data_IF_178031939254
#
_entry.id   IF_178031939254
#
_cell.length_a   1.000
_cell.length_b   1.000
_cell.length_c   1.000
_cell.angle_alpha   90.00
_cell.angle_beta   90.00
_cell.angle_gamma   90.00
#
_symmetry.space_group_name_H-M   'P 1'
#
loop_
_entity.id
_entity.type
_entity.pdbx_description
1 polymer ?
#
# COMPACT_ATOMS: atom_id res chain seq x y z
N UNK A 1 24.31 -29.61 -18.76
CA UNK A 1 23.42 -27.89 -18.21
C UNK A 1 24.49 -27.26 -17.79
N UNK A 2 25.31 -26.58 -18.53
CA UNK A 2 26.10 -25.48 -17.57
C UNK A 2 25.61 -24.78 -16.78
N UNK A 3 25.91 -24.47 -15.34
CA UNK A 3 25.29 -23.21 -14.80
C UNK A 3 25.87 -21.87 -15.16
N UNK A 4 25.16 -21.01 -15.38
CA UNK A 4 25.67 -20.00 -16.36
C UNK A 4 26.54 -19.25 -14.78
N UNK A 5 27.38 -18.50 -14.88
CA UNK A 5 27.85 -17.67 -13.84
C UNK A 5 27.35 -16.76 -12.88
N UNK A 6 26.23 -16.12 -13.88
CA UNK A 6 25.45 -14.80 -13.25
C UNK A 6 24.59 -15.91 -12.29
N UNK A 7 23.77 -17.08 -12.36
CA UNK A 7 23.02 -17.71 -11.67
C UNK A 7 23.56 -18.05 -10.95
N UNK A 8 24.81 -18.23 -10.67
CA UNK A 8 25.51 -18.63 -9.29
C UNK A 8 25.96 -17.40 -8.26
N UNK A 9 25.98 -15.80 -9.16
CA UNK A 9 26.28 -14.88 -8.18
C UNK A 9 25.17 -14.22 -7.39
N UNK A 10 23.88 -14.89 -8.26
CA UNK A 10 22.78 -14.44 -7.74
C UNK A 10 22.02 -15.08 -6.92
N UNK A 11 22.28 -16.69 -6.77
CA UNK A 11 21.99 -17.65 -5.79
C UNK A 11 22.62 -17.28 -4.53
N UNK A 12 23.87 -16.94 -4.37
CA UNK A 12 24.96 -16.25 -3.36
C UNK A 12 24.81 -15.44 -2.57
N UNK A 13 24.17 -14.08 -3.56
CA UNK A 13 23.77 -12.71 -3.18
C UNK A 13 21.97 -13.28 -2.42
N UNK A 14 21.50 -13.67 -2.58
CA UNK A 14 20.57 -14.65 -2.07
C UNK A 14 20.56 -14.97 -0.51
N UNK A 15 21.13 -16.13 -0.71
CA UNK A 15 21.79 -16.50 0.18
C UNK A 15 22.40 -15.71 1.63
N UNK A 16 22.98 -15.14 1.41
CA UNK A 16 23.82 -13.97 1.91
C UNK A 16 22.05 -13.41 2.96
N UNK A 17 21.64 -12.79 1.93
CA UNK A 17 20.40 -11.89 2.41
C UNK A 17 19.09 -12.41 2.86
N UNK A 18 19.47 -13.79 2.82
CA UNK A 18 18.42 -14.57 3.54
C UNK A 18 18.83 -15.11 4.94
N UNK A 19 20.43 -15.33 5.22
CA UNK A 19 20.75 -15.44 6.52
C UNK A 19 20.95 -14.15 7.11
N UNK A 20 20.84 -13.23 6.53
CA UNK A 20 20.94 -11.81 7.43
C UNK A 20 19.38 -11.88 8.24
N UNK A 21 18.07 -11.95 7.31
CA UNK A 21 16.75 -11.87 7.66
C UNK A 21 16.28 -12.93 8.47
N UNK A 22 17.16 -14.30 8.40
CA UNK A 22 16.76 -15.02 9.15
C UNK A 22 17.13 -14.81 10.49
N UNK A 23 18.12 -14.00 11.07
CA UNK A 23 18.43 -13.61 12.09
C UNK A 23 17.61 -13.10 12.93
N UNK A 24 17.01 -12.21 11.88
CA UNK A 24 15.79 -10.84 12.22
C UNK A 24 14.53 -11.92 12.74
N UNK A 25 14.49 -12.64 11.39
CA UNK A 25 12.65 -13.78 12.07
C UNK A 25 13.09 -14.07 13.07
N UNK A 26 14.45 -14.68 13.53
CA UNK A 26 14.42 -15.21 14.85
C UNK A 26 14.32 -14.56 15.90
N UNK A 27 13.81 -13.48 15.93
CA UNK A 27 13.46 -12.43 17.32
C UNK A 27 12.07 -12.72 17.28
N UNK A 28 11.36 -13.23 16.64
CA UNK A 28 9.89 -13.70 16.47
C UNK A 28 9.90 -14.76 17.10
N UNK A 29 10.11 -15.73 16.47
CA UNK A 29 10.73 -17.44 16.64
C UNK A 29 11.63 -18.12 15.49
N UNK A 30 11.66 -19.32 16.41
CA UNK A 30 12.60 -20.15 14.88
C UNK A 30 11.48 -20.66 14.25
N UNK A 31 10.89 -21.06 14.59
CA UNK A 31 9.44 -21.47 13.62
C UNK A 31 9.07 -20.48 12.05
N UNK A 32 8.93 -18.88 12.58
CA UNK A 32 8.49 -17.92 11.44
C UNK A 32 9.94 -17.74 10.85
N UNK A 33 11.12 -18.15 11.30
CA UNK A 33 12.47 -18.05 10.86
C UNK A 33 11.76 -18.80 9.71
N UNK A 34 12.20 -20.17 9.84
CA UNK A 34 11.61 -21.44 8.96
C UNK A 34 10.71 -20.85 8.21
N UNK A 35 9.33 -20.45 8.61
CA UNK A 35 8.48 -20.63 7.88
C UNK A 35 8.45 -19.29 6.53
N UNK A 36 8.99 -18.09 7.01
CA UNK A 36 10.00 -16.99 5.93
C UNK A 36 11.18 -17.75 5.12
N UNK A 37 11.67 -18.72 5.42
CA UNK A 37 12.80 -18.93 4.66
C UNK A 37 11.74 -20.15 3.82
N UNK A 38 11.05 -21.00 4.36
CA UNK A 38 10.70 -22.25 3.09
C UNK A 38 9.36 -20.97 2.29
N UNK A 39 8.57 -20.20 2.17
CA UNK A 39 8.19 -18.95 1.62
C UNK A 39 9.01 -18.58 0.63
N UNK A 40 10.72 -18.05 0.83
CA UNK A 40 11.15 -17.26 -0.07
C UNK A 40 11.87 -18.34 -0.90
N UNK A 41 12.20 -19.65 -0.31
CA UNK A 41 12.48 -20.91 -1.43
C UNK A 41 11.60 -20.82 -2.26
N UNK A 42 10.32 -21.11 -1.64
CA UNK A 42 9.10 -21.62 -2.51
C UNK A 42 8.79 -20.57 -4.24
N UNK A 43 9.51 -19.47 -3.72
CA UNK A 43 9.57 -18.45 -4.85
C UNK A 43 10.83 -18.80 -6.07
N UNK A 44 11.48 -19.47 -5.68
CA UNK A 44 12.91 -19.74 -6.50
C UNK A 44 12.39 -20.75 -7.57
N UNK A 45 12.84 -20.29 -8.87
CA UNK A 45 12.58 -21.62 -10.06
C UNK A 45 11.40 -21.78 -10.47
N UNK A 46 11.14 -22.58 -11.34
CA UNK A 46 9.76 -22.57 -11.45
C UNK A 46 9.13 -24.04 -10.77
N UNK A 47 8.58 -23.03 -9.26
CA UNK A 47 7.78 -24.68 -8.51
C UNK A 47 6.29 -24.27 -8.64
N UNK A 48 5.24 -25.47 -8.47
CA UNK A 48 4.22 -25.58 -8.43
C UNK A 48 3.64 -24.40 -7.65
N UNK A 49 2.25 -24.11 -8.23
CA UNK A 49 1.60 -22.72 -7.40
C UNK A 49 0.83 -23.05 -6.09
N UNK A 50 1.04 -24.15 -6.16
CA UNK A 50 -0.04 -24.53 -4.94
C UNK A 50 1.12 -25.08 -3.72
N UNK A 51 2.29 -25.26 -4.79
CA UNK A 51 3.26 -25.13 -3.48
C UNK A 51 3.32 -23.78 -2.23
N UNK A 52 3.22 -22.87 -3.64
CA UNK A 52 4.13 -21.50 -3.03
C UNK A 52 2.61 -20.64 -2.45
N UNK A 53 1.51 -21.29 -2.93
CA UNK A 53 0.22 -20.77 -1.85
C UNK A 53 0.53 -21.40 -0.66
N UNK A 54 0.61 -23.07 -0.18
CA UNK A 54 0.13 -23.12 0.93
C UNK A 54 2.03 -22.88 1.91
N UNK A 55 3.07 -22.47 1.14
CA UNK A 55 3.74 -21.64 2.37
C UNK A 55 3.47 -20.38 2.44
N UNK A 56 3.36 -19.59 1.42
CA UNK A 56 2.44 -18.33 1.79
C UNK A 56 1.64 -18.57 2.91
N UNK A 57 0.70 -19.29 2.91
CA UNK A 57 -0.84 -19.55 3.94
C UNK A 57 -0.33 -19.81 5.15
N UNK A 58 0.97 -20.76 5.31
CA UNK A 58 1.43 -21.38 6.11
C UNK A 58 2.28 -20.13 7.25
N UNK A 59 3.27 -18.76 6.67
CA UNK A 59 3.33 -18.02 7.11
C UNK A 59 2.11 -17.02 7.31
N UNK A 60 1.66 -16.90 6.48
CA UNK A 60 0.44 -15.37 7.17
C UNK A 60 -0.45 -16.08 8.30
N UNK A 61 -0.84 -17.07 8.50
CA UNK A 61 -1.69 -17.92 9.63
C UNK A 61 -0.83 -17.65 10.72
N UNK A 62 0.71 -17.92 10.78
CA UNK A 62 1.49 -17.49 11.94
C UNK A 62 1.66 -16.46 12.26
N UNK A 63 1.66 -15.26 11.16
CA UNK A 63 1.75 -13.72 11.42
C UNK A 63 0.42 -13.68 11.90
N UNK A 64 -0.65 -13.72 11.72
CA UNK A 64 -2.16 -13.98 12.22
C UNK A 64 -1.93 -13.91 13.67
N UNK A 65 -1.89 -14.92 14.33
CA UNK A 65 -1.67 -15.91 15.33
C UNK A 65 -1.16 -15.37 16.63
N UNK A 66 0.68 -14.26 15.66
CA UNK A 66 1.13 -13.95 15.99
C UNK A 66 0.60 -12.31 16.82
N UNK A 67 0.02 -11.74 15.86
CA UNK A 67 -0.94 -10.31 16.01
C UNK A 67 -1.51 -10.45 17.18
N UNK A 68 -2.72 -11.47 16.91
CA UNK A 68 -3.73 -11.60 17.55
C UNK A 68 -3.05 -12.07 19.49
N UNK A 69 -2.19 -12.82 19.83
CA UNK A 69 -1.59 -12.75 20.87
C UNK A 69 -0.88 -11.85 21.17
N UNK A 70 -0.40 -10.74 20.56
CA UNK A 70 0.41 -9.49 20.80
C UNK A 70 -0.62 -8.62 21.41
N UNK A 71 -1.50 -8.28 20.25
CA UNK A 71 -2.75 -6.88 20.78
C UNK A 71 -3.87 -8.26 20.74
N UNK A 72 -4.04 -7.83 21.96
CA UNK A 72 -5.39 -8.63 22.06
C UNK A 72 -6.94 -7.65 22.89
N UNK A 73 -6.06 -6.48 23.23
CA UNK A 73 -6.98 -5.25 23.55
C UNK A 73 -7.30 -4.84 22.92
N UNK A 74 -6.94 -4.38 21.80
CA UNK A 74 -7.53 -3.66 20.40
C UNK A 74 -8.46 -5.39 19.78
N UNK A 75 -7.95 -5.70 19.78
CA UNK A 75 -9.20 -6.89 19.10
C UNK A 75 -10.50 -7.24 19.62
N UNK A 76 -10.21 -7.17 21.01
CA UNK A 76 -11.61 -7.70 22.19
C UNK A 76 -12.39 -5.89 21.80
N UNK A 77 -11.80 -4.86 22.29
CA UNK A 77 -12.63 -3.64 21.86
C UNK A 77 -13.48 -3.52 20.68
N UNK A 78 -12.80 -4.21 19.55
CA UNK A 78 -13.89 -3.81 18.55
C UNK A 78 -14.45 -5.12 17.96
N UNK A 79 -13.70 -6.38 18.42
CA UNK A 79 -14.58 -7.64 18.17
C UNK A 79 -16.45 -7.55 17.73
N UNK A 80 -17.23 -6.85 18.55
CA UNK A 80 -18.42 -6.57 18.94
C UNK A 80 -18.93 -5.29 18.27
N UNK A 81 -17.86 -4.40 18.46
CA UNK A 81 -18.28 -2.90 17.86
C UNK A 81 -19.74 -2.73 16.61
N UNK A 82 -20.44 -2.08 17.59
CA UNK A 82 -21.70 -1.86 16.12
C UNK A 82 -21.24 -1.20 15.02
N UNK A 83 -21.86 -1.47 13.97
CA UNK A 83 -21.60 -0.08 12.60
C UNK A 83 -21.98 0.86 13.53
N UNK A 84 -20.92 1.88 13.05
CA UNK A 84 -21.31 3.23 13.01
C UNK A 84 -22.37 4.17 12.59
N UNK A 85 -23.55 5.01 13.02
CA UNK A 85 -24.40 5.29 12.21
C UNK A 85 -23.94 6.26 11.04
N UNK A 86 -24.32 6.00 10.45
CA UNK A 86 -24.35 6.57 8.65
C UNK A 86 -23.01 6.13 8.41
N UNK A 87 -22.53 4.81 8.47
CA UNK A 87 -21.21 4.20 7.73
C UNK A 87 -21.43 4.12 6.52
N UNK A 88 -22.92 3.37 5.70
CA UNK A 88 -22.98 3.17 4.88
C UNK A 88 -23.35 4.76 3.79
N UNK A 89 -23.95 5.65 4.13
CA UNK A 89 -23.74 7.33 3.60
C UNK A 89 -22.30 7.84 3.09
N UNK A 90 -22.52 8.21 1.31
CA UNK A 90 -21.67 9.03 0.57
C UNK A 90 -20.98 9.96 2.18
N UNK A 91 -19.82 10.51 1.97
CA UNK A 91 -19.25 11.36 2.56
C UNK A 91 -19.44 12.88 2.10
N UNK A 92 -20.00 13.53 2.87
CA UNK A 92 -20.43 14.76 2.94
C UNK A 92 -18.99 15.98 2.06
N UNK A 93 -18.58 15.89 2.74
CA UNK A 93 -16.96 16.54 2.00
C UNK A 93 -15.87 15.50 2.26
N UNK A 94 -15.23 15.65 0.94
CA UNK A 94 -14.03 14.79 0.45
C UNK A 94 -12.66 15.52 0.61
N UNK A 95 -11.62 15.13 2.11
CA UNK A 95 -10.49 15.81 1.72
C UNK A 95 -9.61 14.80 1.11
N UNK A 96 -8.83 15.29 0.58
CA UNK A 96 -7.77 14.75 -1.00
C UNK A 96 -6.22 14.50 0.11
N UNK A 97 -5.77 13.77 -0.07
CA UNK A 97 -4.49 13.24 1.00
C UNK A 97 -3.43 12.51 0.05
N UNK A 98 -2.23 13.42 0.20
CA UNK A 98 -1.36 11.72 -0.17
C UNK A 98 -0.22 12.18 0.92
N UNK A 99 0.90 11.53 0.67
CA UNK A 99 1.92 11.88 2.04
C UNK A 99 3.77 11.63 1.30
N UNK A 100 4.35 12.67 1.63
CA UNK A 100 5.63 12.65 1.76
C UNK A 100 6.50 13.15 2.37
N UNK A 101 7.26 12.18 3.30
CA UNK A 101 7.78 12.71 4.70
C UNK A 101 8.62 13.99 4.45
N UNK A 102 9.76 14.06 3.36
CA UNK A 102 10.74 14.80 3.61
C UNK A 102 9.59 16.50 3.10
N UNK A 103 8.22 16.21 2.68
CA UNK A 103 7.62 17.15 2.21
C UNK A 103 7.73 17.32 0.48
N UNK A 104 6.57 18.20 -0.17
CA UNK A 104 6.16 18.17 -1.68
C UNK A 104 7.83 19.14 -2.21
N UNK A 105 8.42 19.78 -1.78
CA UNK A 105 9.60 20.69 -2.43
C UNK A 105 10.86 19.36 -2.85
N UNK A 106 10.90 17.97 -1.76
CA UNK A 106 11.78 17.09 -2.31
C UNK A 106 11.60 15.92 -2.26
N UNK A 107 10.18 16.37 -3.57
CA UNK A 107 9.36 14.96 -4.30
C UNK A 107 10.22 15.19 -5.56
N UNK A 108 10.11 13.77 -5.96
CA UNK A 108 11.03 12.95 -7.28
C UNK A 108 9.83 13.76 -8.24
N UNK A 109 10.12 13.70 -9.38
CA UNK A 109 9.13 14.36 -10.69
C UNK A 109 8.01 13.08 -10.82
N UNK A 110 7.96 11.93 -10.32
CA UNK A 110 7.19 10.92 -10.60
C UNK A 110 5.80 11.06 -9.59
N UNK A 111 6.42 11.55 -8.24
CA UNK A 111 5.65 12.13 -7.09
C UNK A 111 5.05 13.29 -7.57
N UNK A 112 5.54 14.35 -7.94
CA UNK A 112 5.03 16.13 -8.62
C UNK A 112 3.60 15.33 -9.20
N UNK A 113 4.31 14.78 -10.71
CA UNK A 113 3.23 14.26 -11.68
C UNK A 113 1.90 13.71 -10.91
N UNK A 114 2.09 12.78 -10.06
CA UNK A 114 0.94 12.05 -9.77
C UNK A 114 0.17 13.18 -8.46
N UNK A 115 0.72 13.58 -7.87
CA UNK A 115 -0.17 14.97 -7.11
C UNK A 115 -0.76 15.48 -8.52
N UNK A 116 -0.17 16.24 -9.07
CA UNK A 116 -0.87 16.82 -9.91
C UNK A 116 -2.06 16.22 -11.03
N UNK A 117 -1.70 15.08 -11.17
CA UNK A 117 -3.06 13.86 -11.50
C UNK A 117 -4.34 14.39 -10.73
N UNK A 118 -3.61 13.75 -9.64
CA UNK A 118 -4.70 13.54 -8.63
C UNK A 118 -5.21 15.36 -8.34
N UNK A 119 -5.01 16.32 -8.14
CA UNK A 119 -5.33 17.74 -8.41
C UNK A 119 -6.24 17.99 -9.40
N UNK A 120 -6.30 17.70 -10.60
CA UNK A 120 -6.75 18.04 -11.89
C UNK A 120 -7.58 16.68 -11.85
N UNK A 121 -7.67 15.80 -11.97
CA UNK A 121 -8.83 14.65 -12.12
C UNK A 121 -9.73 14.51 -10.48
N UNK A 122 -9.21 14.40 -9.69
CA UNK A 122 -10.30 14.84 -8.47
C UNK A 122 -10.50 16.24 -8.07
N UNK A 123 -10.72 17.29 -8.65
CA UNK A 123 -11.29 18.34 -8.64
C UNK A 123 -10.97 19.00 -7.43
N UNK A 124 -9.71 18.72 -6.46
CA UNK A 124 -9.75 19.23 -5.18
C UNK A 124 -8.20 19.64 -4.84
N UNK A 125 -7.92 20.53 -4.38
CA UNK A 125 -6.36 20.64 -3.24
C UNK A 125 -6.06 19.54 -2.59
N UNK A 126 -4.91 18.74 -2.89
CA UNK A 126 -4.36 17.68 -2.15
C UNK A 126 -3.35 18.11 -1.23
N UNK A 127 -3.72 17.60 0.28
CA UNK A 127 -3.15 17.64 1.23
C UNK A 127 -1.92 16.53 1.22
N UNK A 128 -0.43 17.29 1.18
CA UNK A 128 0.59 16.39 1.46
C UNK A 128 1.36 16.76 2.65
N UNK A 129 0.69 15.43 3.04
CA UNK A 129 1.31 15.07 4.43
C UNK A 129 2.64 14.72 4.60
N UNK A 130 3.40 15.45 5.49
CA UNK A 130 4.85 15.74 5.67
C UNK A 130 5.26 15.62 7.52
N UNK A 131 6.83 15.53 7.69
CA UNK A 131 7.08 15.38 8.81
C UNK A 131 6.91 16.92 9.67
N UNK A 132 6.39 17.64 9.18
CA UNK A 132 6.30 19.14 9.61
C UNK A 132 4.79 19.37 9.81
N UNK A 133 3.60 19.29 9.33
CA UNK A 133 2.53 19.13 8.86
C UNK A 133 1.55 18.41 9.57
N UNK A 134 1.58 17.43 9.55
CA UNK A 134 0.81 16.27 9.92
C UNK A 134 -0.01 16.53 11.28
N UNK A 135 0.79 17.00 12.50
CA UNK A 135 0.44 17.36 13.69
C UNK A 135 -0.69 18.17 13.68
N UNK A 136 -1.43 19.24 12.38
CA UNK A 136 -2.57 19.80 12.23
C UNK A 136 -3.60 19.09 11.81
N UNK A 137 -3.69 17.77 11.84
CA UNK A 137 -4.94 16.95 11.53
C UNK A 137 -4.58 16.04 13.05
N UNK A 138 -3.43 15.20 13.26
CA UNK A 138 -3.49 13.83 14.54
C UNK A 138 -1.76 14.14 15.00
N UNK A 139 -2.05 12.94 15.97
CA UNK A 139 -0.26 12.49 16.80
C UNK A 139 -0.13 11.93 16.59
N UNK A 140 1.35 11.52 16.07
CA UNK A 140 2.15 9.89 16.14
C UNK A 140 2.54 10.17 17.75
N UNK A 141 2.41 9.30 18.55
CA UNK A 141 3.11 8.54 20.09
C UNK A 141 4.27 9.13 20.15
N UNK A 142 5.06 9.77 20.96
CA UNK A 142 6.58 10.25 21.28
C UNK A 142 7.40 8.72 20.75
N UNK A 143 6.54 7.68 22.01
CA UNK A 143 7.28 6.21 22.03
C UNK A 143 7.69 6.07 20.00
N UNK A 144 6.77 6.05 19.29
CA UNK A 144 6.98 5.72 18.07
C UNK A 144 7.80 6.34 17.59
N UNK A 145 7.87 7.88 17.40
CA UNK A 145 8.88 8.59 16.61
C UNK A 145 10.37 8.73 17.34
N UNK A 146 10.33 8.13 18.63
CA UNK A 146 11.72 7.79 19.64
C UNK A 146 12.32 6.41 18.68
N UNK A 147 11.15 5.48 18.38
CA UNK A 147 11.69 4.02 17.95
C UNK A 147 12.22 4.28 16.30
N UNK A 148 11.54 5.48 15.75
CA UNK A 148 11.80 5.97 14.22
C UNK A 148 13.18 6.02 14.28
N UNK A 149 13.61 6.62 15.33
CA UNK A 149 15.12 7.69 15.63
C UNK A 149 16.01 7.02 15.92
N UNK A 150 15.44 5.42 16.70
CA UNK A 150 16.46 4.40 17.13
C UNK A 150 16.61 3.47 15.71
N UNK A 151 16.13 3.29 15.18
CA UNK A 151 15.84 2.30 14.04
C UNK A 151 14.97 1.44 13.84
N UNK A 152 13.76 1.41 14.88
CA UNK A 152 13.15 0.11 15.52
C UNK A 152 12.14 0.18 14.95
N UNK A 153 11.45 1.41 14.30
CA UNK A 153 10.46 1.72 13.30
C UNK A 153 10.79 2.03 12.11
N UNK A 154 10.51 1.16 10.70
CA UNK A 154 10.92 1.85 9.25
C UNK A 154 10.33 3.01 9.02
N UNK A 155 10.64 3.79 8.49
CA UNK A 155 9.69 5.15 7.61
C UNK A 155 8.69 4.76 7.40
N UNK A 156 8.76 3.59 6.46
CA UNK A 156 7.18 3.40 6.27
C UNK A 156 6.21 2.64 6.73
N UNK A 157 6.35 2.40 8.06
CA UNK A 157 5.36 1.95 8.88
C UNK A 157 5.12 3.41 10.18
N UNK A 158 5.74 3.88 10.12
CA UNK A 158 5.32 5.53 10.27
C UNK A 158 4.66 6.23 9.15
N UNK A 159 4.99 5.65 8.37
CA UNK A 159 3.80 6.17 7.39
C UNK A 159 2.22 5.45 6.85
N UNK A 160 2.30 4.20 7.04
CA UNK A 160 1.27 3.38 7.41
C UNK A 160 0.23 3.72 8.30
N UNK A 161 0.90 4.02 9.90
CA UNK A 161 0.53 5.18 10.83
C UNK A 161 -0.61 6.24 10.38
N UNK A 162 0.38 6.95 9.67
CA UNK A 162 -0.53 8.36 9.07
C UNK A 162 -1.62 7.89 8.38
N UNK A 163 -1.71 7.02 7.29
CA UNK A 163 -2.25 7.40 6.31
C UNK A 163 -3.67 6.53 7.48
N UNK A 164 -3.53 5.32 8.04
CA UNK A 164 -4.89 5.11 9.03
C UNK A 164 -5.21 6.44 9.96
N UNK A 165 -4.15 6.87 10.67
CA UNK A 165 -4.91 8.15 11.30
C UNK A 165 -5.32 9.62 10.76
N UNK A 166 -5.04 9.78 9.44
CA UNK A 166 -5.56 10.61 9.07
C UNK A 166 -7.27 10.69 8.44
N UNK A 167 -7.12 9.11 8.19
CA UNK A 167 -8.68 8.11 7.78
C UNK A 167 -9.51 7.91 8.73
N UNK A 168 -8.83 7.62 10.26
CA UNK A 168 -9.91 7.51 11.13
C UNK A 168 -10.27 9.16 11.87
N UNK A 169 -9.36 9.57 11.59
CA UNK A 169 -9.32 11.20 12.24
C UNK A 169 -10.39 12.36 11.65
N UNK A 170 -10.15 12.42 10.27
CA UNK A 170 -10.55 13.26 8.84
C UNK A 170 -11.61 12.77 8.44
N UNK A 171 -11.42 11.07 7.61
CA UNK A 171 -11.97 10.20 6.48
C UNK A 171 -11.02 11.41 5.27
N UNK A 172 -12.10 10.69 4.43
CA UNK A 172 -11.51 11.43 3.00
C UNK A 172 -11.27 10.34 2.46
N UNK A 173 -10.50 10.97 1.21
CA UNK A 173 -9.54 10.18 0.09
C UNK A 173 -7.77 9.95 -0.13
N UNK A 174 -7.52 9.22 -0.08
CA UNK A 174 -5.88 8.96 0.84
C UNK A 174 -5.29 8.04 -0.67
N UNK A 175 -4.49 8.97 -1.79
CA UNK A 175 -3.53 8.96 -2.66
C UNK A 175 -2.15 8.32 -2.73
N UNK A 176 -1.88 7.14 -2.66
CA UNK A 176 -0.30 7.07 -2.62
C UNK A 176 0.79 8.07 -3.16
N UNK A 177 1.83 7.97 -2.83
CA UNK A 177 2.78 9.35 -3.52
C UNK A 177 3.36 8.81 -4.99
N UNK A 178 3.01 7.17 -5.53
CA UNK A 178 2.97 7.05 -7.05
C UNK A 178 1.57 6.60 -7.53
N UNK A 179 0.99 7.03 -7.16
CA UNK A 179 -0.19 6.12 -7.90
C UNK A 179 -0.89 7.88 -8.84
N UNK A 180 -1.02 7.55 -9.91
CA UNK A 180 -1.12 8.35 -11.44
C UNK A 180 -3.14 7.72 -11.03
N UNK A 181 -3.64 9.86 -11.24
CA UNK A 181 -5.06 9.41 -11.38
C UNK A 181 -5.17 10.03 -13.08
N UNK A 182 -5.40 9.03 -13.94
CA UNK A 182 -5.70 9.06 -15.16
C UNK A 182 -6.67 9.33 -15.93
N UNK A 183 -7.71 9.99 -15.20
CA UNK A 183 -9.24 10.67 -15.99
C UNK A 183 -9.99 11.23 -14.74
N UNK A 184 -10.59 11.97 -14.77
CA UNK A 184 -11.85 12.33 -13.54
C UNK A 184 -12.55 11.08 -13.29
N UNK A 185 -12.52 11.43 -12.14
CA UNK A 185 -12.99 10.48 -11.26
C UNK A 185 -14.41 10.72 -10.29
N UNK A 186 -15.00 10.09 -10.79
CA UNK A 186 -16.75 10.27 -10.31
C UNK A 186 -16.91 10.44 -8.81
N UNK A 187 -17.94 11.72 -9.01
CA UNK A 187 -18.64 11.39 -7.42
C UNK A 187 -19.12 10.23 -6.37
N UNK A 188 -19.46 9.08 -7.39
CA UNK A 188 -19.87 8.05 -6.55
C UNK A 188 -18.54 7.23 -6.00
N UNK A 189 -17.36 7.64 -6.39
CA UNK A 189 -16.22 7.27 -6.19
C UNK A 189 -15.60 8.05 -5.26
N UNK A 190 -15.26 9.66 -5.47
CA UNK A 190 -14.81 9.98 -4.20
C UNK A 190 -15.65 10.26 -2.76
N UNK A 191 -16.91 10.17 -2.85
CA UNK A 191 -18.11 10.07 -1.66
C UNK A 191 -18.15 8.79 -1.50
N UNK A 192 -17.59 7.77 -1.96
CA UNK A 192 -17.86 6.66 -1.90
C UNK A 192 -17.43 6.47 0.08
N UNK A 193 -18.56 5.77 0.78
CA UNK A 193 -18.17 5.53 2.43
C UNK A 193 -17.12 4.79 2.52
N UNK A 194 -16.60 4.08 1.65
CA UNK A 194 -15.05 3.26 1.55
C UNK A 194 -14.96 2.78 0.32
N UNK A 195 -13.32 2.67 0.01
CA UNK A 195 -12.94 3.26 -1.28
C UNK A 195 -11.82 2.47 -1.39
N UNK A 196 -11.38 1.54 -2.34
CA UNK A 196 -10.26 0.51 -2.65
C UNK A 196 -9.88 0.39 -3.81
N UNK A 197 -8.68 -0.28 -4.36
CA UNK A 197 -8.63 -0.91 -5.31
C UNK A 197 -8.94 -2.57 -5.06
N UNK A 198 -9.95 -2.92 -5.86
CA UNK A 198 -10.35 -4.48 -5.63
C UNK A 198 -10.40 -4.45 -7.39
N UNK A 199 -9.73 -6.32 -7.27
CA UNK A 199 -9.80 -7.15 -8.45
C UNK A 199 -10.49 -8.76 -7.72
N UNK A 200 -11.08 -9.28 -8.83
CA UNK A 200 -11.67 -10.80 -8.36
C UNK A 200 -10.09 -11.84 -8.34
N UNK A 201 -9.37 -11.54 -8.72
CA UNK A 201 -8.26 -12.06 -8.88
C UNK A 201 -7.96 -12.94 -7.31
N UNK A 202 -8.22 -13.93 -6.62
CA UNK A 202 -7.44 -14.18 -5.62
C UNK A 202 -5.86 -14.32 -5.95
N UNK A 203 -4.97 -13.29 -5.62
CA UNK A 203 -3.51 -13.43 -5.13
C UNK A 203 -3.29 -13.92 -3.75
N UNK A 204 -2.95 -15.61 -3.48
CA UNK A 204 -2.84 -16.06 -2.52
C UNK A 204 -1.20 -15.62 -1.59
N UNK A 205 -0.56 -14.99 -2.12
CA UNK A 205 0.65 -14.54 -2.46
C UNK A 205 0.24 -13.34 -0.81
N UNK A 206 -0.62 -12.33 -1.64
CA UNK A 206 -0.59 -11.16 -0.39
C UNK A 206 -1.46 -11.50 0.27
N UNK A 207 -1.57 -10.70 1.92
CA UNK A 207 -2.56 -11.41 2.75
C UNK A 207 -4.35 -10.47 2.33
N UNK A 208 -4.05 -9.47 1.79
CA UNK A 208 -4.81 -8.77 1.00
C UNK A 208 -6.01 -9.75 0.14
N UNK A 209 -5.71 -10.32 -0.77
CA UNK A 209 -6.08 -11.46 -1.62
C UNK A 209 -6.92 -10.46 -2.63
N UNK A 210 -5.80 -9.21 -2.66
CA UNK A 210 -6.82 -8.22 -3.88
C UNK A 210 -8.21 -7.70 -3.63
N UNK A 211 -8.34 -7.94 -2.28
CA UNK A 211 -9.96 -6.76 -1.57
C UNK A 211 -9.29 -5.51 -1.69
N UNK A 212 -8.47 -5.30 -0.90
CA UNK A 212 -7.56 -3.97 -0.69
C UNK A 212 -6.39 -3.81 -1.41
N UNK A 213 -6.01 -2.29 -1.54
CA UNK A 213 -4.36 -1.70 -1.40
C UNK A 213 -4.21 -0.91 -0.30
N UNK A 214 -3.32 -0.82 0.19
CA UNK A 214 -2.61 0.33 0.92
C UNK A 214 -2.09 1.62 0.45
N UNK A 215 -2.13 1.90 -0.86
CA UNK A 215 -1.58 2.63 -1.47
C UNK A 215 -2.96 3.66 -2.04
N UNK A 216 -4.05 3.13 -1.90
CA UNK A 216 -5.63 4.20 -2.35
C UNK A 216 -6.57 3.57 -1.05
N UNK A 217 -7.06 4.68 -0.25
CA UNK A 217 -7.95 4.14 0.18
C UNK A 217 -8.86 5.42 0.68
N UNK A 218 -9.92 5.43 0.96
CA UNK A 218 -11.00 6.58 1.21
C UNK A 218 -11.83 5.59 1.85
N UNK A 219 -12.46 6.81 2.89
CA UNK A 219 -13.29 6.00 3.87
C UNK A 219 -14.26 7.38 4.77
N UNK A 220 -15.28 7.24 5.21
CA UNK A 220 -15.51 8.20 6.13
C UNK A 220 -14.87 8.20 7.59
N UNK A 221 -14.77 9.55 8.04
CA UNK A 221 -14.34 10.04 9.25
C UNK A 221 -14.91 8.80 10.57
N UNK A 222 -13.88 7.87 11.49
CA UNK A 222 -14.45 6.89 12.15
C UNK A 222 -14.70 6.00 11.89
N UNK A 223 -14.25 5.95 10.22
CA UNK A 223 -14.94 3.88 9.64
C UNK A 223 -13.86 2.91 10.88
N UNK A 224 -14.61 2.02 11.10
CA UNK A 224 -13.80 0.95 12.10
C UNK A 224 -12.61 0.22 11.73
N UNK A 225 -12.26 0.34 10.27
CA UNK A 225 -11.33 -0.55 9.82
C UNK A 225 -9.83 0.61 9.91
N UNK A 226 -9.86 1.62 10.07
CA UNK A 226 -8.60 3.23 9.66
C UNK A 226 -8.87 2.86 11.24
N UNK A 227 -10.28 3.35 12.39
CA UNK A 227 -9.47 3.79 13.86
C UNK A 227 -9.05 2.02 14.39
N UNK A 228 -9.71 1.08 14.41
CA UNK A 228 -8.83 0.20 14.26
C UNK A 228 -7.50 -0.14 14.08
N UNK A 229 -7.26 0.01 13.14
CA UNK A 229 -5.66 -0.13 12.47
C UNK A 229 -4.99 0.86 13.31
N UNK A 230 -5.28 2.29 13.55
CA UNK A 230 -4.70 2.87 14.47
C UNK A 230 -4.38 2.54 15.63
N UNK A 231 -5.49 2.38 16.29
CA UNK A 231 -5.26 1.77 17.54
C UNK A 231 -4.40 0.71 17.57
N UNK A 232 -4.31 -0.52 16.86
CA UNK A 232 -3.90 -1.89 16.85
C UNK A 232 -2.10 -1.22 16.79
N UNK A 233 -1.64 -0.51 15.39
CA UNK A 233 -0.63 0.04 15.48
C UNK A 233 0.01 0.89 16.91
N UNK A 234 -0.85 1.39 17.49
CA UNK A 234 -0.44 1.94 18.96
C UNK A 234 -0.36 0.62 19.87
N UNK A 235 -0.90 -0.13 20.26
CA UNK A 235 -0.70 -1.21 21.05
C UNK A 235 0.74 -2.23 20.39
N UNK A 236 0.53 -2.64 19.23
CA UNK A 236 1.94 -3.23 18.53
C UNK A 236 3.69 -2.16 18.87
N UNK A 237 2.97 -1.52 18.20
CA UNK A 237 4.62 -0.62 18.60
C UNK A 237 4.39 -0.02 19.92
N UNK A 238 3.82 0.03 21.17
CA UNK A 238 4.32 -0.11 22.69
C UNK A 238 4.90 -1.11 22.84
N UNK A 239 4.51 -2.18 22.43
CA UNK A 239 5.09 -3.60 23.05
C UNK A 239 6.15 -4.74 21.90
N UNK A 240 6.66 -3.92 21.06
CA UNK A 240 7.64 -4.40 20.16
C UNK A 240 8.00 -2.99 19.27
N UNK A 241 9.72 -4.40 18.85
CA UNK A 241 10.33 -3.20 18.79
C UNK A 241 11.16 -3.63 17.15
N UNK A 242 10.09 -4.05 16.48
CA UNK A 242 10.50 -4.44 15.04
C UNK A 242 9.10 -5.36 14.19
N UNK A 243 9.16 -5.00 13.12
CA UNK A 243 7.61 -5.09 12.32
C UNK A 243 7.94 -6.68 11.88
N UNK A 244 7.05 -7.63 12.11
CA UNK A 244 7.13 -8.57 12.25
C UNK A 244 7.10 -9.31 10.50
N UNK A 245 6.09 -8.07 10.04
CA UNK A 245 6.55 -8.65 8.02
C UNK A 245 6.38 -7.34 7.70
N UNK A 246 6.45 -7.03 6.52
CA UNK A 246 6.81 -5.31 6.20
C UNK A 246 5.49 -5.17 5.57
N UNK A 247 4.52 -5.59 5.51
CA UNK A 247 3.28 -5.39 4.67
C UNK A 247 2.45 -6.02 6.38
N UNK A 248 2.50 -4.92 7.53
CA UNK A 248 2.34 -5.55 8.37
C UNK A 248 0.58 -5.06 8.89
N UNK A 249 0.22 -4.13 8.08
CA UNK A 249 -0.55 -3.37 7.72
C UNK A 249 -1.65 -3.92 7.08
N UNK A 250 -1.50 -5.09 6.17
CA UNK A 250 -2.33 -5.82 5.26
C UNK A 250 -2.90 -7.25 6.54
N UNK A 251 -2.28 -7.39 7.55
CA UNK A 251 -2.40 -8.48 8.17
C UNK A 251 -3.37 -7.71 9.50
N UNK A 252 -3.38 -6.28 10.06
CA UNK A 252 -4.23 -5.68 10.80
C UNK A 252 -5.20 -5.53 10.08
N UNK A 253 -5.60 -5.16 8.73
CA UNK A 253 -6.35 -5.30 7.88
C UNK A 253 -7.47 -6.51 7.96
N UNK A 254 -6.94 -7.24 8.03
CA UNK A 254 -7.26 -8.79 7.99
C UNK A 254 -7.79 -9.22 8.98
N UNK A 255 -7.34 -8.87 10.21
CA UNK A 255 -7.58 -9.15 11.67
C UNK A 255 -9.29 -7.95 11.93
N UNK A 256 -8.79 -6.91 11.48
CA UNK A 256 -10.24 -5.94 11.40
C UNK A 256 -11.52 -6.46 9.93
N UNK A 257 -11.36 -7.50 9.19
CA UNK A 257 -12.05 -7.96 8.52
C UNK A 257 -12.46 -9.19 8.75
N UNK A 258 -11.75 -10.02 10.04
CA UNK A 258 -12.20 -11.33 10.16
C UNK A 258 -13.18 -11.16 11.96
N UNK A 259 -12.91 -9.85 12.17
CA UNK A 259 -13.28 -9.71 13.76
C UNK A 259 -14.85 -8.55 14.02
N UNK A 260 -14.76 -7.57 12.63
CA UNK A 260 -15.32 -6.94 12.88
C UNK A 260 -16.58 -6.91 11.77
N UNK A 261 -18.34 -7.68 11.79
CA UNK A 261 -18.76 -7.25 10.98
C UNK A 261 -19.04 -6.09 9.82
N UNK A 262 -19.29 -5.36 10.38
CA UNK A 262 -19.27 -3.83 9.92
C UNK A 262 -18.36 -3.55 8.57
N UNK A 263 -16.87 -3.79 9.26
CA UNK A 263 -15.87 -3.85 8.08
C UNK A 263 -15.85 -4.83 7.07
N UNK A 264 -16.12 -6.38 7.60
CA UNK A 264 -16.62 -7.35 6.62
C UNK A 264 -17.28 -6.99 5.68
N UNK A 265 -18.28 -6.63 5.63
CA UNK A 265 -19.48 -6.35 4.92
C UNK A 265 -18.95 -4.81 4.16
N UNK A 266 -18.48 -3.98 4.59
CA UNK A 266 -17.94 -2.81 3.84
C UNK A 266 -17.23 -3.11 2.74
N UNK A 267 -16.02 -4.25 2.76
CA UNK A 267 -15.23 -4.17 1.97
C UNK A 267 -15.44 -5.31 1.30
N UNK A 268 -16.36 -5.97 1.45
CA UNK A 268 -17.14 -6.81 0.23
C UNK A 268 -17.98 -6.41 -0.38
N UNK A 269 -18.79 -4.98 0.06
CA UNK A 269 -19.44 -4.20 -0.51
C UNK A 269 -18.45 -3.41 -2.12
N UNK A 270 -17.28 -3.22 -1.65
CA UNK A 270 -16.78 -1.87 -2.43
C UNK A 270 -16.58 -3.29 -3.64
N UNK A 271 -17.22 -3.10 -4.99
CA UNK A 271 -16.89 -3.59 -6.23
C UNK A 271 -15.78 -3.93 -6.74
N UNK A 272 -15.49 -4.66 -7.50
CA UNK A 272 -14.15 -5.20 -8.48
C UNK A 272 -13.99 -3.68 -9.45
N UNK A 273 -12.69 -2.91 -9.53
CA UNK A 273 -12.71 -1.85 -10.12
C UNK A 273 -10.64 -1.98 -10.25
N UNK A 274 -10.64 -1.00 -11.08
CA UNK A 274 -9.33 -0.50 -11.45
C UNK A 274 -8.65 -2.02 -12.05
N UNK A 275 -8.84 -2.78 -13.21
CA UNK A 275 -8.56 -4.08 -13.42
C UNK A 275 -6.75 -4.01 -13.91
N UNK A 276 -6.60 -2.55 -14.86
CA UNK A 276 -5.35 -2.23 -15.52
C UNK A 276 -4.26 -1.99 -13.98
N UNK A 277 -4.73 -1.54 -13.25
CA UNK A 277 -3.55 -0.35 -12.17
C UNK A 277 -2.24 -0.50 -12.05
N UNK A 278 -1.94 -1.91 -12.27
CA UNK A 278 -0.45 -2.02 -12.96
C UNK A 278 0.67 -2.46 -13.92
N UNK A 279 -0.55 -2.29 -15.04
CA UNK A 279 -0.02 -1.99 -15.89
C UNK A 279 1.08 -1.14 -16.80
N UNK A 280 0.28 -0.03 -16.44
CA UNK A 280 1.47 1.05 -16.76
C UNK A 280 2.45 1.22 -16.77
N UNK A 281 3.18 0.85 -15.18
CA UNK A 281 4.39 0.97 -15.00
C UNK A 281 5.55 0.25 -15.86
N UNK A 282 4.97 -0.92 -16.66
CA UNK A 282 5.95 -1.72 -17.51
C UNK A 282 6.07 -0.70 -18.75
N UNK A 283 5.00 -0.03 -18.97
CA UNK A 283 4.94 0.66 -20.50
C UNK A 283 5.66 2.27 -20.45
N UNK A 284 6.05 2.75 -19.04
CA UNK A 284 6.50 4.04 -19.07
C UNK A 284 7.59 4.47 -19.89
N UNK A 285 8.27 4.19 -20.46
CA UNK A 285 9.63 3.83 -21.50
C UNK A 285 9.19 3.64 -22.77
N UNK A 286 7.82 3.05 -23.04
CA UNK A 286 7.65 2.50 -24.16
C UNK A 286 7.79 4.55 -25.20
N UNK A 287 7.56 4.28 -26.57
CA UNK A 287 7.25 5.47 -27.45
C UNK A 287 6.19 5.56 -27.29
N UNK A 288 5.74 7.12 -27.08
CA UNK A 288 4.46 7.99 -26.82
C UNK A 288 3.59 7.27 -27.84
N UNK A 289 2.50 7.24 -28.35
CA UNK A 289 1.07 6.98 -29.28
C UNK A 289 -0.08 7.41 -28.93
N UNK A 290 -0.55 8.14 -29.00
CA UNK A 290 -1.77 8.81 -28.85
C UNK A 290 -2.92 8.07 -28.52
N UNK A 291 -3.01 7.35 -29.92
CA UNK A 291 -4.09 6.25 -29.89
C UNK A 291 -3.90 5.00 -28.73
N UNK A 292 -2.58 4.75 -28.93
CA UNK A 292 -2.58 3.35 -27.86
C UNK A 292 -2.68 4.16 -26.68
N UNK A 293 -2.18 5.40 -25.96
CA UNK A 293 -2.39 5.88 -24.71
C UNK A 293 -3.85 5.94 -24.38
N UNK A 294 -4.79 6.15 -25.28
CA UNK A 294 -6.22 5.63 -24.93
C UNK A 294 -6.39 5.45 -23.96
N UNK A 295 -6.37 3.72 -24.21
CA UNK A 295 -6.67 2.86 -23.38
C UNK A 295 -6.32 2.84 -21.59
N UNK A 296 -5.19 4.14 -21.45
CA UNK A 296 -5.28 4.49 -19.72
C UNK A 296 -6.01 5.55 -19.43
N UNK A 297 -6.03 6.54 -20.48
CA UNK A 297 -7.19 7.83 -19.81
C UNK A 297 -8.58 7.39 -20.01
N UNK A 298 -9.46 6.49 -20.80
CA UNK A 298 -10.32 5.93 -21.34
C UNK A 298 -10.77 5.23 -21.27
N UNK A 299 -10.24 4.19 -20.10
CA UNK A 299 -11.05 2.98 -19.59
C UNK A 299 -11.60 2.73 -18.29
N UNK A 300 -11.84 1.63 -17.77
CA UNK A 300 -12.54 1.53 -16.35
C UNK A 300 -11.25 1.48 -15.25
N UNK A 301 -9.97 1.74 -15.92
CA UNK A 301 -8.60 1.78 -14.33
C UNK A 301 -8.96 3.59 -14.32
N UNK A 302 -9.02 4.15 -13.63
CA UNK A 302 -8.90 5.36 -13.41
C UNK A 302 -7.52 5.71 -12.53
N UNK A 303 -7.16 4.60 -11.57
CA UNK A 303 -5.84 4.38 -11.03
C UNK A 303 -4.70 3.69 -11.37
N UNK A 304 -3.35 4.37 -11.39
CA UNK A 304 -2.37 3.35 -11.87
C UNK A 304 -1.54 3.63 -11.04
N UNK A 305 -0.62 2.29 -10.63
CA UNK A 305 0.00 2.03 -9.36
C UNK A 305 1.49 2.23 -10.00
N UNK A 306 2.43 3.25 -10.58
CA UNK A 306 3.37 3.19 -10.74
C UNK A 306 4.80 3.28 -9.48
N UNK A 307 5.65 3.40 -10.24
CA UNK A 307 7.12 2.77 -9.02
C UNK A 307 8.46 4.09 -9.22
N UNK A 308 8.63 4.36 -8.13
CA UNK A 308 10.25 5.53 -8.15
C UNK A 308 11.71 4.09 -8.35
N UNK A 309 11.19 2.98 -7.98
CA UNK A 309 11.85 1.63 -7.54
C UNK A 309 12.06 1.14 -8.66
N UNK A 310 10.97 0.22 -9.48
CA UNK A 310 10.84 -0.15 -10.36
C UNK A 310 10.79 0.51 -12.41
N UNK A 311 10.57 -0.09 -12.53
CA UNK A 311 10.38 0.24 -14.39
C UNK A 311 10.97 1.70 -14.95
N UNK A 312 11.69 1.51 -16.20
CA UNK A 312 12.18 2.88 -16.48
C UNK A 312 11.46 3.95 -16.72
N UNK A 313 11.76 4.79 -16.16
CA UNK A 313 11.24 5.87 -16.64
C UNK A 313 12.14 7.01 -17.46
N UNK A 314 12.45 6.48 -18.64
CA UNK A 314 13.30 7.65 -20.00
C UNK A 314 12.43 8.37 -20.08
N UNK A 315 12.51 9.78 -20.51
CA UNK A 315 11.59 10.49 -20.91
C UNK A 315 11.71 10.33 -22.68
N UNK A 316 13.12 10.33 -23.09
CA UNK A 316 13.40 9.57 -24.28
C UNK A 316 13.73 8.35 -24.59
N UNK A 317 13.34 8.16 -25.81
CA UNK A 317 13.38 6.83 -26.28
C UNK A 317 15.20 6.67 -26.98
N UNK A 318 15.79 5.33 -27.18
CA UNK A 318 17.07 5.39 -27.58
C UNK A 318 17.33 5.95 -28.89
N UNK A 319 15.77 6.45 -29.58
CA UNK A 319 15.61 7.20 -30.71
C UNK A 319 15.53 8.26 -30.81
N UNK A 320 15.56 9.12 -29.81
CA UNK A 320 15.26 10.44 -29.38
C UNK A 320 13.46 10.74 -29.32
N UNK A 321 12.42 9.65 -29.73
CA UNK A 321 11.07 9.88 -29.60
C UNK A 321 10.17 9.93 -27.63
N UNK A 322 9.61 10.94 -27.62
CA UNK A 322 9.15 11.01 -26.47
C UNK A 322 8.42 9.72 -26.03
N UNK A 323 8.51 9.44 -24.67
CA UNK A 323 8.19 8.24 -24.19
C UNK A 323 6.42 8.38 -23.63
N UNK A 324 5.88 7.42 -23.03
CA UNK A 324 5.13 7.42 -22.20
C UNK A 324 5.30 7.99 -20.87
N UNK A 325 6.05 7.91 -20.28
CA UNK A 325 6.19 9.02 -18.94
C UNK A 325 6.72 10.66 -19.48
N UNK A 326 7.60 10.67 -20.74
CA UNK A 326 7.82 12.01 -20.89
C UNK A 326 6.59 12.66 -21.56
N UNK A 327 5.45 11.83 -22.20
CA UNK A 327 4.49 12.72 -22.53
C UNK A 327 3.74 12.68 -20.96
N UNK A 328 3.57 12.34 -20.11
CA UNK A 328 2.97 12.88 -18.90
C UNK A 328 3.39 13.56 -18.18
N UNK A 329 4.78 13.58 -18.09
CA UNK A 329 5.70 14.92 -16.88
C UNK A 329 5.09 16.25 -18.02
N UNK A 330 4.96 16.16 -19.04
CA UNK A 330 4.79 17.11 -20.30
C UNK A 330 3.65 17.67 -20.06
N UNK A 331 2.26 16.86 -19.75
CA UNK A 331 0.89 16.80 -19.77
C UNK A 331 0.70 17.64 -18.60
N UNK A 332 1.59 17.56 -17.58
CA UNK A 332 1.55 18.56 -16.23
C UNK A 332 2.13 18.42 -15.65
N UNK A 333 3.22 19.79 -16.83
CA UNK A 333 3.90 20.47 -16.23
C UNK A 333 5.00 20.62 -15.69
N UNK A 334 5.49 19.07 -15.22
CA UNK A 334 6.67 18.40 -14.05
C UNK A 334 7.44 18.67 -14.78
N UNK A 335 8.68 19.50 -14.31
CA UNK A 335 10.00 19.32 -15.07
C UNK A 335 10.74 17.78 -14.46
N UNK A 336 11.68 17.80 -14.80
CA UNK A 336 12.84 16.25 -14.50
C UNK A 336 13.66 16.81 -13.76
#
# INVERSE_FOLDING_TARGET
>A
MGFRPAHIKKYFAWVKRRADAYKQDRRFSREYARLCFEFEWSQLGNKPQELIDAKSKAKQEWILAYLEKTCPETIAAYRNMPAPEHMNEPQKEVKLWSMWWQGENEAAPLFRLCIESAKKHMHGDVVVLDKDNYKNYFDIPEYMLRKLAEGKIALQHICDYMVVSILATQGGFFTGATVWCSQDIPDSVLRAPFYTCKTATDRTFFMSRSRWVGYLLAGRKGFPLFTFARDFLEEYWRKVDAAVDYLVLDYIFELAYRNIPCVKAMVDANPDNNPLRNELIAHLSDAYDAEKFKRYTQGDTMFYKLSWKFGAKDTLTADGRVTNYGHMLDEYDVEE
#
